data_IF_179104243245
#
_entry.id   IF_179104243245
#
_cell.length_a   1.000
_cell.length_b   1.000
_cell.length_c   1.000
_cell.angle_alpha   90.00
_cell.angle_beta   90.00
_cell.angle_gamma   90.00
#
_symmetry.space_group_name_H-M   'P 1'
#
loop_
_entity.id
_entity.type
_entity.pdbx_description
1 polymer ?
#
# COMPACT_ATOMS: atom_id res chain seq x y z
N UNK A 1 9.57 9.22 4.66
CA UNK A 1 9.15 10.41 3.43
C UNK A 1 7.82 9.89 3.37
N UNK A 2 7.01 11.41 3.17
CA UNK A 2 5.81 10.85 2.45
C UNK A 2 5.84 10.15 1.16
N UNK A 3 4.90 9.58 0.70
CA UNK A 3 4.51 9.14 -0.49
C UNK A 3 5.25 10.63 -1.35
N UNK A 4 5.51 10.40 -2.36
CA UNK A 4 5.34 11.18 -3.36
C UNK A 4 4.02 12.36 -3.84
N UNK A 5 4.11 13.58 -3.31
CA UNK A 5 3.35 14.30 -3.67
C UNK A 5 2.65 14.54 -4.96
N UNK A 6 3.37 14.15 -5.93
CA UNK A 6 3.24 14.43 -7.21
C UNK A 6 2.38 13.47 -7.42
N UNK A 7 2.94 11.87 -7.03
CA UNK A 7 1.95 10.86 -7.29
C UNK A 7 0.35 10.93 -8.08
N UNK A 8 0.02 10.35 -8.86
CA UNK A 8 0.83 9.52 -10.10
C UNK A 8 1.62 10.22 -10.75
N UNK A 9 2.05 10.84 -11.16
CA UNK A 9 2.89 11.86 -12.21
C UNK A 9 3.85 11.30 -12.41
N UNK A 10 5.16 11.03 -11.60
CA UNK A 10 5.78 10.67 -12.09
C UNK A 10 6.14 8.86 -11.71
N UNK A 11 5.49 8.76 -12.11
CA UNK A 11 5.09 7.11 -11.50
C UNK A 11 4.13 6.03 -12.81
N UNK A 12 4.28 5.30 -13.15
CA UNK A 12 3.53 4.63 -14.62
C UNK A 12 2.90 2.90 -13.81
N UNK A 13 1.84 2.29 -14.06
CA UNK A 13 0.95 1.11 -13.70
C UNK A 13 2.19 0.05 -14.24
N UNK A 14 2.59 -0.55 -13.34
CA UNK A 14 3.73 -1.49 -14.23
C UNK A 14 2.84 -2.97 -13.86
N UNK A 15 1.75 -3.45 -12.81
CA UNK A 15 1.40 -4.53 -12.45
C UNK A 15 -0.48 -3.63 -12.14
N UNK A 16 -1.63 -4.69 -12.47
CA UNK A 16 -2.94 -5.07 -11.81
C UNK A 16 -2.40 -5.96 -11.26
N UNK A 17 -2.30 -5.74 -9.80
CA UNK A 17 -2.38 -6.86 -8.55
C UNK A 17 -4.43 -7.48 -8.25
N UNK A 18 -4.82 -8.78 -8.31
CA UNK A 18 -5.49 -9.26 -8.02
C UNK A 18 -5.75 -9.58 -6.44
N UNK A 19 -6.10 -9.23 -5.70
CA UNK A 19 -6.84 -9.86 -4.31
C UNK A 19 -7.04 -11.40 -4.61
N UNK A 20 -6.55 -12.63 -3.90
CA UNK A 20 -6.68 -13.55 -3.37
C UNK A 20 -8.11 -14.27 -3.22
N UNK A 21 -8.64 -13.16 -1.78
CA UNK A 21 -9.47 -14.02 -1.25
C UNK A 21 -11.19 -13.14 -2.02
N UNK A 22 -10.84 -12.20 -3.32
CA UNK A 22 -11.96 -11.17 -3.83
C UNK A 22 -11.76 -11.25 -4.75
N UNK A 23 -12.62 -10.62 -6.22
CA UNK A 23 -12.83 -9.73 -7.38
C UNK A 23 -11.94 -8.62 -7.25
N UNK A 24 -11.89 -7.93 -5.96
CA UNK A 24 -10.89 -6.75 -6.10
C UNK A 24 -9.42 -7.11 -6.98
N UNK A 25 -9.05 -5.89 -7.25
CA UNK A 25 -7.61 -5.65 -7.98
C UNK A 25 -7.61 -4.42 -7.30
N UNK A 26 -5.88 -3.50 -7.63
CA UNK A 26 -5.53 -2.59 -7.48
C UNK A 26 -4.47 -2.77 -8.50
N UNK A 27 -3.95 -1.01 -9.19
CA UNK A 27 -2.82 -1.52 -9.40
C UNK A 27 -1.40 -1.11 -8.61
N UNK A 28 -0.26 -1.44 -9.19
CA UNK A 28 1.30 -1.14 -8.73
C UNK A 28 1.90 0.03 -9.44
N UNK A 29 2.23 0.53 -9.36
CA UNK A 29 3.04 2.16 -9.35
C UNK A 29 4.49 1.92 -9.75
N UNK A 30 5.64 1.90 -10.75
CA UNK A 30 7.02 1.79 -10.38
C UNK A 30 7.47 3.42 -10.87
N UNK A 31 8.42 3.69 -10.68
CA UNK A 31 9.50 3.20 -10.06
C UNK A 31 9.64 3.21 -8.65
N UNK A 32 9.69 2.07 -7.74
CA UNK A 32 9.92 2.41 -6.41
C UNK A 32 11.12 2.82 -6.05
N UNK A 33 11.49 2.99 -4.70
CA UNK A 33 12.77 3.31 -4.46
C UNK A 33 13.27 2.91 -3.15
N UNK A 34 14.68 2.81 -2.32
CA UNK A 34 14.70 2.57 -0.90
C UNK A 34 14.38 4.15 -0.15
N UNK A 35 13.35 3.53 0.88
CA UNK A 35 12.91 4.43 1.76
C UNK A 35 12.46 3.90 3.21
N UNK A 36 12.06 4.25 3.91
CA UNK A 36 11.55 3.78 5.36
C UNK A 36 11.54 2.63 5.80
N UNK A 37 11.07 1.62 5.18
CA UNK A 37 11.16 0.26 5.11
C UNK A 37 12.41 -0.47 5.19
N UNK A 38 13.05 -0.07 4.34
CA UNK A 38 14.76 -0.52 3.98
C UNK A 38 15.17 -0.19 5.33
N UNK A 39 15.49 1.13 6.50
CA UNK A 39 16.04 1.58 7.47
C UNK A 39 14.89 0.73 8.79
N UNK A 40 14.23 0.73 8.66
CA UNK A 40 13.23 0.06 9.78
C UNK A 40 13.71 -1.41 10.37
N UNK A 41 14.40 -0.61 11.61
CA UNK A 41 14.69 -2.13 12.89
C UNK A 41 13.88 -3.76 12.37
N UNK A 42 12.54 -3.36 12.16
CA UNK A 42 11.98 -4.31 12.52
C UNK A 42 11.56 -4.88 11.30
N UNK A 43 11.15 -4.24 9.96
CA UNK A 43 11.50 -4.84 8.77
C UNK A 43 12.49 -5.58 8.40
N UNK A 44 14.08 -4.97 9.03
CA UNK A 44 15.15 -5.37 8.66
C UNK A 44 15.27 -6.65 9.41
N UNK A 45 15.15 -6.77 10.20
CA UNK A 45 15.25 -7.77 11.55
C UNK A 45 14.66 -9.35 10.54
N UNK A 46 13.02 -9.15 10.44
CA UNK A 46 11.78 -9.71 9.84
C UNK A 46 12.59 -10.50 8.54
N UNK A 47 12.76 -9.24 7.82
CA UNK A 47 13.49 -9.89 6.24
C UNK A 47 14.58 -10.79 6.16
N UNK A 48 15.71 -10.53 7.24
CA UNK A 48 16.58 -11.03 7.36
C UNK A 48 16.58 -12.29 7.81
N UNK A 49 15.12 -12.59 8.88
CA UNK A 49 14.90 -13.96 9.15
C UNK A 49 14.41 -14.73 8.57
N UNK A 50 13.61 -14.54 7.25
CA UNK A 50 12.58 -15.24 6.21
C UNK A 50 13.76 -15.60 4.99
N UNK A 51 15.03 -14.30 4.60
CA UNK A 51 16.22 -14.61 3.93
C UNK A 51 15.32 -13.35 2.63
N UNK A 52 14.32 -12.59 3.12
CA UNK A 52 14.28 -11.54 2.01
C UNK A 52 15.02 -10.40 1.75
N UNK A 53 15.29 -10.00 0.76
CA UNK A 53 16.24 -8.52 0.15
C UNK A 53 15.17 -7.91 -0.10
N UNK A 54 15.56 -6.48 0.62
CA UNK A 54 14.61 -5.39 1.16
C UNK A 54 15.18 -4.97 -0.54
N UNK A 55 14.29 -4.40 -1.24
CA UNK A 55 14.48 -4.48 -2.88
C UNK A 55 13.08 -2.78 -2.99
N UNK A 56 13.78 -1.97 -3.72
CA UNK A 56 12.21 -1.25 -4.30
C UNK A 56 10.73 -1.89 -4.82
N UNK A 57 9.88 -1.66 -4.36
CA UNK A 57 8.75 -2.51 -5.35
C UNK A 57 7.44 -1.86 -4.81
N UNK A 58 7.84 -0.09 -4.28
CA UNK A 58 6.26 0.80 -5.33
C UNK A 58 5.78 1.02 -4.67
N UNK A 59 4.49 1.73 -5.04
CA UNK A 59 3.41 1.85 -4.78
C UNK A 59 2.33 1.01 -5.17
N UNK A 60 1.33 0.92 -4.11
CA UNK A 60 -0.01 -0.09 -4.44
C UNK A 60 -0.88 0.88 -4.19
N UNK A 61 -1.89 0.41 -5.05
CA UNK A 61 -3.22 1.38 -5.33
C UNK A 61 -3.16 2.97 -5.95
N UNK A 62 -4.24 3.68 -6.54
CA UNK A 62 -3.92 4.85 -7.15
C UNK A 62 -4.42 5.79 -6.52
N UNK A 63 -5.95 5.64 -6.22
CA UNK A 63 -6.75 6.91 -5.28
C UNK A 63 -6.69 6.39 -3.70
N UNK A 64 -6.76 5.26 -3.33
CA UNK A 64 -5.87 4.82 -1.93
C UNK A 64 -4.48 4.21 -1.99
N UNK A 65 -3.19 5.01 -2.23
CA UNK A 65 -2.39 4.77 -2.27
C UNK A 65 -1.26 4.41 -1.24
N UNK A 66 -0.66 3.04 -1.12
CA UNK A 66 0.50 2.89 -0.38
C UNK A 66 1.52 2.78 -0.95
N UNK A 67 2.90 3.69 -0.49
CA UNK A 67 4.15 3.75 -0.57
C UNK A 67 4.27 2.43 0.09
N UNK A 68 4.78 1.34 -0.55
CA UNK A 68 5.43 0.22 0.34
C UNK A 68 6.60 -0.17 0.51
N UNK A 69 7.27 0.78 -0.16
CA UNK A 69 8.89 1.55 0.23
C UNK A 69 9.19 1.90 1.42
N UNK A 70 7.77 2.53 1.93
CA UNK A 70 7.93 3.67 2.94
C UNK A 70 6.68 2.73 4.38
N UNK A 71 6.43 1.76 3.79
CA UNK A 71 5.55 0.83 4.50
C UNK A 71 6.06 0.48 5.39
N UNK A 72 6.16 0.49 6.85
CA UNK A 72 6.71 -0.33 8.23
C UNK A 72 6.19 -1.48 8.56
N UNK A 73 4.65 -1.45 7.96
CA UNK A 73 3.47 -2.43 8.44
C UNK A 73 3.31 -2.70 9.96
N UNK A 74 2.98 -0.86 10.27
CA UNK A 74 2.83 -0.63 12.07
C UNK A 74 0.87 -0.91 11.86
N UNK A 75 0.43 -1.38 10.89
CA UNK A 75 -1.04 -1.86 10.51
C UNK A 75 -1.90 -0.97 11.50
N UNK A 76 -1.60 0.54 11.97
CA UNK A 76 -2.55 1.33 12.39
C UNK A 76 -3.70 1.42 11.29
N UNK A 77 -3.43 2.04 10.43
CA UNK A 77 -4.68 2.16 8.70
C UNK A 77 -5.18 1.35 9.03
N UNK A 78 -5.32 0.29 9.42
CA UNK A 78 -6.23 -1.20 8.72
C UNK A 78 -7.06 -0.75 10.03
N UNK A 79 -6.76 -0.36 11.51
CA UNK A 79 -7.58 -0.41 12.50
C UNK A 79 -8.53 1.53 12.20
N UNK A 80 -8.03 1.99 11.63
CA UNK A 80 -8.13 3.43 11.63
C UNK A 80 -9.46 3.65 10.25
N UNK A 81 -9.16 2.79 9.46
CA UNK A 81 -10.41 2.85 8.10
C UNK A 81 -11.74 2.78 8.79
N UNK A 82 -12.80 3.06 8.72
CA UNK A 82 -14.15 2.60 9.23
C UNK A 82 -14.59 1.81 8.11
N UNK A 83 -14.51 1.68 7.23
CA UNK A 83 -14.75 0.67 5.57
C UNK A 83 -14.05 -0.20 5.56
N UNK A 84 -13.28 -0.40 6.00
CA UNK A 84 -11.96 -1.66 5.92
C UNK A 84 -11.40 -1.52 4.66
N UNK A 85 -10.47 -0.71 4.08
CA UNK A 85 -10.06 -0.51 2.40
C UNK A 85 -9.09 -1.34 2.66
N UNK A 86 -8.02 -1.64 3.77
CA UNK A 86 -6.70 -2.19 3.92
C UNK A 86 -6.88 -3.92 4.28
N UNK A 87 -5.90 -4.40 3.95
CA UNK A 87 -6.33 -6.08 4.62
C UNK A 87 -4.53 -6.37 4.54
N UNK A 88 -4.09 -7.30 5.34
CA UNK A 88 -2.62 -7.71 5.02
C UNK A 88 -1.81 -8.20 3.82
N UNK A 89 -0.99 -7.70 2.68
CA UNK A 89 -0.79 -8.66 1.99
C UNK A 89 -0.43 -9.62 1.97
N UNK A 90 0.38 -10.07 2.96
CA UNK A 90 0.87 -11.98 3.66
C UNK A 90 -0.24 -12.41 4.17
N UNK A 91 -1.39 -11.87 4.81
CA UNK A 91 -2.28 -12.79 5.86
C UNK A 91 -4.02 -11.72 5.37
N UNK A 92 -4.47 -12.09 3.79
CA UNK A 92 -5.08 -11.75 3.39
C UNK A 92 -6.38 -11.56 3.92
N UNK A 93 -7.77 -10.94 3.80
CA UNK A 93 -8.67 -10.62 4.51
C UNK A 93 -8.77 -10.22 6.66
N UNK A 94 -7.44 -10.35 6.84
CA UNK A 94 -7.28 -9.97 7.80
C UNK A 94 -7.18 -8.74 8.40
N UNK A 95 -7.84 -7.85 8.87
CA UNK A 95 -8.09 -6.23 8.66
C UNK A 95 -7.61 -5.34 10.64
N UNK A 96 -6.86 -6.37 11.65
CA UNK A 96 -6.43 -5.72 12.92
C UNK A 96 -5.58 -5.73 12.58
N UNK A 97 -4.66 -4.10 13.70
CA UNK A 97 -3.04 -4.32 13.35
C UNK A 97 -2.32 -4.87 13.45
N UNK A 98 -2.48 -6.28 14.00
CA UNK A 98 -1.38 -7.13 14.70
C UNK A 98 -1.83 -8.55 13.87
N UNK A 99 -2.61 -8.96 12.85
CA UNK A 99 -2.80 -9.59 12.22
C UNK A 99 -1.86 -9.96 11.01
N UNK A 100 -0.94 -9.13 10.66
CA UNK A 100 0.28 -9.33 10.19
C UNK A 100 0.87 -10.22 10.50
N UNK A 101 1.95 -11.05 9.36
CA UNK A 101 2.27 -12.67 9.45
C UNK A 101 3.91 -11.95 10.18
N UNK A 102 4.21 -10.74 9.95
CA UNK A 102 6.10 -10.16 10.51
C UNK A 102 5.47 -8.65 9.68
N UNK A 103 6.55 -8.06 9.94
CA UNK A 103 6.83 -6.59 9.49
C UNK A 103 7.21 -6.52 7.83
N UNK A 104 7.25 -7.00 7.29
CA UNK A 104 7.48 -7.30 5.58
C UNK A 104 6.42 -7.21 4.88
N UNK A 105 4.82 -8.24 6.46
CA UNK A 105 3.77 -7.97 5.40
C UNK A 105 2.89 -6.11 5.55
N UNK A 106 2.76 -5.86 4.23
CA UNK A 106 2.34 -4.89 3.84
C UNK A 106 0.86 -4.39 4.00
N UNK A 107 0.89 -3.38 4.60
CA UNK A 107 -0.83 -2.71 4.38
C UNK A 107 -1.20 -2.65 2.68
N UNK A 108 -2.34 -3.40 2.63
CA UNK A 108 -2.61 -3.79 0.91
C UNK A 108 -3.93 -3.11 0.58
N UNK A 109 -4.18 -2.06 0.11
CA UNK A 109 -5.56 -1.56 -0.25
C UNK A 109 -5.99 -1.94 -1.27
N UNK A 110 -6.72 -3.49 -0.68
CA UNK A 110 -7.40 -4.27 -2.28
C UNK A 110 -8.93 -3.53 -2.38
N UNK A 111 -9.70 -2.70 -1.18
CA UNK A 111 -10.64 -2.57 -1.16
C UNK A 111 -10.85 -0.54 -1.63
N UNK A 112 -9.99 -0.29 -2.58
CA UNK A 112 -9.95 0.87 -2.60
C UNK A 112 -11.07 1.72 -3.01
N UNK A 113 -12.22 1.37 -3.91
CA UNK A 113 -13.36 1.96 -4.27
C UNK A 113 -14.52 2.23 -3.02
N UNK A 114 -13.90 1.24 -1.70
CA UNK A 114 -14.74 1.77 -0.77
C UNK A 114 -14.62 2.82 0.06
N UNK A 115 -13.86 3.24 -0.48
CA UNK A 115 -12.97 4.95 0.65
C UNK A 115 -13.77 5.65 0.58
N UNK A 116 -13.88 6.11 1.63
CA UNK A 116 -14.97 7.62 1.92
C UNK A 116 -14.37 8.59 1.80
N UNK A 117 -13.22 8.84 1.79
CA UNK A 117 -12.09 10.35 1.68
C UNK A 117 -11.92 11.01 3.07
N UNK A 118 -12.15 10.27 4.35
CA UNK A 118 -12.32 10.61 5.15
C UNK A 118 -10.73 11.06 5.96
N UNK A 119 -9.46 10.36 5.28
CA UNK A 119 -8.30 10.52 5.31
C UNK A 119 -7.68 10.03 6.78
N UNK A 120 -7.91 9.65 7.48
CA UNK A 120 -8.17 9.03 8.54
C UNK A 120 -6.59 8.23 8.84
N UNK A 121 -6.32 7.27 7.54
CA UNK A 121 -5.79 6.20 7.80
C UNK A 121 -3.82 7.20 7.23
N UNK A 122 -4.21 8.24 6.30
CA UNK A 122 -3.07 9.42 6.09
C UNK A 122 -2.34 10.09 7.27
N UNK A 123 -3.35 10.40 7.86
CA UNK A 123 -3.26 11.08 9.21
C UNK A 123 -2.11 10.28 10.49
N UNK A 124 -3.20 8.98 10.85
CA UNK A 124 -2.32 7.80 11.80
C UNK A 124 -1.03 7.49 10.87
N UNK A 125 -1.02 7.19 9.58
CA UNK A 125 0.07 6.68 9.25
C UNK A 125 1.99 7.28 10.22
N UNK A 126 2.95 6.80 10.46
CA UNK A 126 3.97 6.89 11.35
C UNK A 126 4.42 7.51 9.79
N UNK A 127 4.69 6.78 8.91
CA UNK A 127 5.79 7.18 7.93
C UNK A 127 4.97 7.80 6.21
N UNK A 128 3.82 8.17 7.08
CA UNK A 128 2.92 8.75 5.56
C UNK A 128 3.11 8.14 4.56
N UNK A 129 3.14 6.89 4.69
CA UNK A 129 3.12 5.96 3.01
C UNK A 129 1.95 5.88 2.47
N UNK A 130 0.54 6.61 2.84
CA UNK A 130 -0.31 6.61 2.64
C UNK A 130 -0.85 8.35 1.69
N UNK A 131 -1.22 8.02 0.47
CA UNK A 131 -1.85 9.10 0.04
C UNK A 131 -3.24 8.57 -0.11
N UNK A 132 -4.32 9.02 0.49
CA UNK A 132 -5.76 9.74 -0.60
C UNK A 132 -5.88 10.72 -1.53
N UNK A 133 -6.43 10.39 -2.93
CA UNK A 133 -7.15 11.64 -3.38
C UNK A 133 -7.68 10.84 -4.81
N UNK A 134 -8.98 11.76 -4.66
CA UNK A 134 -10.32 11.09 -5.63
C UNK A 134 -9.69 11.80 -6.79
N UNK A 135 -8.80 12.80 -7.10
CA UNK A 135 -8.50 13.22 -8.35
C UNK A 135 -7.91 12.44 -8.91
N UNK A 136 -7.19 11.35 -8.55
CA UNK A 136 -6.61 10.07 -9.02
C UNK A 136 -7.31 9.01 -9.24
N UNK A 137 -8.99 9.02 -9.29
CA UNK A 137 -10.00 7.77 -9.96
C UNK A 137 -9.80 8.01 -11.71
N UNK A 138 -9.65 9.04 -12.18
CA UNK A 138 -9.65 9.16 -13.49
C UNK A 138 -8.38 8.43 -13.84
N UNK A 139 -7.12 8.50 -13.31
CA UNK A 139 -6.39 8.36 -14.12
C UNK A 139 -5.93 6.75 -13.63
N UNK A 140 -6.60 6.43 -12.73
CA UNK A 140 -7.04 4.58 -12.18
C UNK A 140 -7.45 4.28 -12.99
N UNK A 141 -9.12 4.34 -14.00
CA UNK A 141 -9.99 4.02 -15.01
C UNK A 141 -9.40 3.87 -16.07
N UNK A 142 -8.45 5.04 -16.87
CA UNK A 142 -7.54 5.02 -17.87
C UNK A 142 -6.12 3.73 -17.89
N UNK A 143 -5.72 3.86 -17.13
CA UNK A 143 -4.24 2.77 -16.58
C UNK A 143 -4.65 1.66 -16.56
N UNK A 144 -5.96 1.32 -15.50
CA UNK A 144 -6.46 0.04 -15.63
C UNK A 144 -6.92 -1.17 -16.79
N UNK A 145 -7.42 0.43 -17.67
CA UNK A 145 -8.05 -0.56 -19.12
C UNK A 145 -6.53 -1.67 -19.99
N UNK A 146 -5.42 -1.18 -19.55
CA UNK A 146 -3.95 -1.24 -20.51
C UNK A 146 -4.01 -2.98 -20.16
N UNK A 147 -4.54 -3.02 -18.90
CA UNK A 147 -4.03 -4.61 -18.34
C UNK A 147 -5.02 -5.81 -18.26
N UNK A 148 -6.09 -4.71 -19.61
CA UNK A 148 -7.24 -5.87 -19.88
C UNK A 148 -6.71 -6.93 -20.86
#
# INVERSE_FOLDING_TARGET
>A
MPIDQNFPTNHHAIEKFKDPLSENYHLVWGPGRLAEASIDPKVKADSQAIGEEIKPIGIHGTFVAVDWDSCIADGICLMSCPVKVFEWYKNPGETGRNDRKDYTDKANPVKEADCIWCMACVEVCPTKAIKVDQLNQDIHEKEIIKFT
#
